data_IF_490185720651
#
_entry.id   IF_490185720651
#
_cell.length_a   1.000
_cell.length_b   1.000
_cell.length_c   1.000
_cell.angle_alpha   90.00
_cell.angle_beta   90.00
_cell.angle_gamma   90.00
#
_symmetry.space_group_name_H-M   'P 1'
#
loop_
_entity.id
_entity.type
_entity.pdbx_description
1 polymer ?
#
# COMPACT_ATOMS: atom_id res chain seq x y z
N UNK A 1 12.54 -43.11 27.05
CA UNK A 1 13.58 -43.10 26.98
C UNK A 1 14.10 -42.51 25.85
N UNK A 2 15.04 -41.33 25.34
CA UNK A 2 15.28 -41.22 24.20
C UNK A 2 16.53 -40.79 24.53
N UNK A 3 17.59 -41.16 23.92
CA UNK A 3 18.70 -40.57 24.28
C UNK A 3 19.39 -39.93 22.64
N UNK A 4 20.31 -38.81 22.98
CA UNK A 4 20.38 -37.89 21.73
C UNK A 4 21.62 -38.73 20.51
N UNK A 5 21.44 -38.73 19.41
CA UNK A 5 23.24 -37.69 19.14
C UNK A 5 23.11 -37.71 17.68
N UNK A 6 23.44 -36.26 17.37
CA UNK A 6 24.70 -35.79 16.34
C UNK A 6 24.61 -35.55 15.42
N UNK A 7 23.96 -33.94 15.10
CA UNK A 7 24.65 -33.22 13.47
C UNK A 7 26.22 -33.83 13.58
N UNK A 8 26.01 -33.36 12.04
CA UNK A 8 27.37 -33.44 11.47
C UNK A 8 27.02 -32.53 10.50
N UNK A 9 27.77 -31.01 10.29
CA UNK A 9 27.89 -29.98 9.12
C UNK A 9 28.00 -30.60 8.16
N UNK A 10 27.00 -29.51 7.07
CA UNK A 10 27.78 -28.81 5.89
C UNK A 10 26.93 -29.61 4.81
N UNK A 11 25.91 -28.81 4.08
CA UNK A 11 25.68 -28.61 2.90
C UNK A 11 24.63 -27.15 2.10
N UNK A 12 25.49 -26.22 2.19
CA UNK A 12 25.00 -25.04 1.25
C UNK A 12 23.99 -25.30 -0.39
N UNK A 13 22.62 -25.84 -0.10
CA UNK A 13 21.71 -25.78 -1.11
C UNK A 13 20.73 -26.41 -0.97
N UNK A 14 19.81 -25.40 -1.10
CA UNK A 14 18.00 -26.27 -1.01
C UNK A 14 17.64 -26.65 0.47
N UNK A 15 17.43 -25.43 1.52
CA UNK A 15 16.30 -25.56 1.97
C UNK A 15 14.51 -25.31 1.61
N UNK A 16 14.40 -26.07 0.65
CA UNK A 16 12.78 -26.33 0.15
C UNK A 16 12.10 -26.70 1.19
N UNK A 17 11.37 -25.37 1.73
CA UNK A 17 10.19 -25.78 2.92
C UNK A 17 9.05 -25.97 1.45
N UNK A 18 9.44 -27.24 1.64
CA UNK A 18 7.67 -27.83 0.78
C UNK A 18 6.88 -28.35 1.71
N UNK A 19 5.80 -27.59 2.00
CA UNK A 19 5.17 -27.87 3.02
C UNK A 19 3.23 -27.56 2.85
N UNK A 20 3.17 -26.89 2.23
CA UNK A 20 1.67 -26.83 1.96
C UNK A 20 1.15 -27.74 0.80
N UNK A 21 0.99 -28.57 0.00
CA UNK A 21 0.04 -29.02 -0.68
C UNK A 21 -1.06 -29.19 -0.51
N UNK A 22 -2.35 -28.39 -1.00
CA UNK A 22 -3.69 -28.17 -0.61
C UNK A 22 -3.98 -29.22 -1.38
N UNK A 23 -4.61 -30.13 -1.56
CA UNK A 23 -5.46 -31.23 -2.27
C UNK A 23 -6.67 -31.02 -2.03
N UNK A 24 -6.60 -29.89 -2.96
CA UNK A 24 -7.77 -29.05 -2.95
C UNK A 24 -8.10 -28.92 -5.18
N UNK A 25 -8.97 -29.36 -5.37
CA UNK A 25 -9.51 -29.86 -7.21
C UNK A 25 -8.85 -28.51 -7.99
N UNK A 26 -7.73 -28.46 -7.98
CA UNK A 26 -7.28 -27.81 -9.54
C UNK A 26 -8.69 -27.95 -10.53
N UNK A 27 -9.43 -26.53 -10.51
CA UNK A 27 -9.51 -26.60 -11.60
C UNK A 27 -8.87 -25.15 -12.29
N UNK A 28 -8.32 -25.86 -13.63
CA UNK A 28 -7.25 -24.68 -13.81
C UNK A 28 -8.33 -23.65 -15.02
N UNK A 29 -7.48 -22.63 -14.88
CA UNK A 29 -8.24 -21.50 -15.82
C UNK A 29 -7.90 -22.53 -17.18
N UNK A 30 -8.24 -23.44 -17.51
CA UNK A 30 -8.67 -24.17 -18.75
C UNK A 30 -10.25 -23.74 -18.66
N UNK A 31 -10.84 -23.09 -18.17
CA UNK A 31 -12.33 -22.95 -18.84
C UNK A 31 -12.21 -21.61 -18.97
N UNK A 32 -11.36 -20.35 -19.38
CA UNK A 32 -11.54 -19.54 -19.76
C UNK A 32 -10.76 -19.66 -21.63
N UNK A 33 -11.48 -19.28 -22.38
CA UNK A 33 -11.23 -19.97 -23.62
C UNK A 33 -9.70 -18.58 -24.75
N UNK A 34 -9.91 -17.83 -23.74
CA UNK A 34 -8.41 -16.72 -23.68
C UNK A 34 -7.11 -17.64 -23.83
N UNK A 35 -7.18 -18.66 -22.94
CA UNK A 35 -5.23 -19.56 -22.89
C UNK A 35 -5.42 -20.74 -24.11
N UNK A 36 -4.89 -20.85 -25.04
CA UNK A 36 -4.06 -22.15 -25.33
C UNK A 36 -3.66 -23.26 -24.56
N UNK A 37 -2.84 -22.60 -24.23
CA UNK A 37 -1.88 -23.75 -22.69
C UNK A 37 -2.60 -23.44 -21.52
N UNK A 38 -2.35 -24.42 -20.10
CA UNK A 38 -2.49 -24.17 -18.98
C UNK A 38 -1.69 -23.20 -18.36
N UNK A 39 -2.20 -21.96 -17.60
CA UNK A 39 -1.52 -20.75 -17.11
C UNK A 39 -0.04 -21.85 -16.42
N UNK A 40 0.18 -22.51 -15.85
CA UNK A 40 1.03 -23.53 -15.15
C UNK A 40 2.46 -23.38 -15.87
N UNK A 41 2.59 -23.12 -17.30
CA UNK A 41 3.14 -23.04 -18.40
C UNK A 41 3.44 -22.43 -18.53
N UNK A 42 3.36 -21.35 -18.28
CA UNK A 42 3.39 -19.70 -18.62
C UNK A 42 3.92 -18.57 -17.19
N UNK A 43 5.26 -18.22 -17.30
CA UNK A 43 5.67 -17.55 -16.21
C UNK A 43 5.36 -16.00 -16.66
N UNK A 44 4.78 -16.03 -17.72
CA UNK A 44 5.17 -14.41 -18.59
C UNK A 44 3.97 -13.93 -19.65
N UNK A 45 3.16 -13.09 -19.62
CA UNK A 45 2.39 -13.09 -20.60
C UNK A 45 2.10 -11.36 -20.81
N UNK A 46 2.53 -11.01 -22.12
CA UNK A 46 3.05 -9.80 -22.73
C UNK A 46 1.40 -9.59 -23.66
N UNK A 47 1.57 -8.05 -23.14
CA UNK A 47 0.15 -7.00 -24.46
C UNK A 47 -1.17 -8.00 -24.78
N UNK A 48 -1.10 -8.61 -23.07
CA UNK A 48 -2.67 -9.40 -23.70
C UNK A 48 -3.75 -8.86 -23.01
N UNK A 49 -5.10 -9.06 -23.16
CA UNK A 49 -6.40 -8.61 -22.41
C UNK A 49 -7.06 -9.29 -22.07
N UNK A 50 -7.46 -9.40 -20.49
CA UNK A 50 -7.76 -10.50 -19.68
C UNK A 50 -9.31 -9.85 -19.23
N UNK A 51 -10.34 -10.48 -19.60
CA UNK A 51 -11.62 -10.03 -19.30
C UNK A 51 -12.65 -11.10 -18.73
N UNK A 52 -13.49 -10.30 -17.70
CA UNK A 52 -14.96 -11.15 -17.31
C UNK A 52 -14.86 -12.58 -16.88
N UNK A 53 -14.14 -12.33 -15.69
CA UNK A 53 -13.65 -13.72 -15.27
C UNK A 53 -12.73 -13.55 -13.61
N UNK A 54 -13.24 -14.67 -13.09
CA UNK A 54 -12.92 -14.37 -11.45
C UNK A 54 -11.12 -14.83 -11.36
N UNK A 55 -10.30 -14.92 -10.71
CA UNK A 55 -9.06 -15.41 -11.09
C UNK A 55 -8.72 -14.89 -8.99
N UNK A 56 -9.42 -16.45 -8.87
CA UNK A 56 -9.03 -16.76 -7.46
C UNK A 56 -8.45 -17.41 -6.46
N UNK A 57 -7.61 -17.91 -7.83
CA UNK A 57 -6.38 -18.90 -7.46
C UNK A 57 -4.75 -18.23 -6.83
N UNK A 58 -4.29 -18.93 -5.91
CA UNK A 58 -2.92 -19.00 -5.80
C UNK A 58 -1.95 -18.53 -7.54
N UNK A 59 -1.10 -17.67 -7.10
CA UNK A 59 -0.24 -17.32 -8.06
C UNK A 59 0.82 -16.65 -7.87
N UNK A 60 1.98 -17.73 -7.84
CA UNK A 60 3.28 -17.06 -8.17
C UNK A 60 4.25 -16.93 -9.12
N UNK A 61 5.16 -15.98 -9.07
CA UNK A 61 6.28 -15.67 -10.12
C UNK A 61 5.77 -15.20 -11.48
N UNK A 62 4.72 -14.95 -11.84
CA UNK A 62 4.27 -14.12 -12.77
C UNK A 62 4.77 -13.02 -12.93
N UNK A 63 4.95 -12.82 -14.90
CA UNK A 63 4.79 -11.44 -15.10
C UNK A 63 4.46 -11.31 -16.11
N UNK A 64 3.61 -9.99 -15.52
CA UNK A 64 2.41 -9.46 -17.29
C UNK A 64 3.46 -7.89 -17.41
N UNK A 65 3.30 -7.75 -18.39
CA UNK A 65 3.96 -6.71 -19.50
C UNK A 65 2.98 -6.19 -20.37
N UNK A 66 2.42 -4.55 -20.16
CA UNK A 66 1.45 -4.09 -21.20
C UNK A 66 0.51 -4.46 -20.89
N UNK A 67 -0.50 -5.61 -20.26
CA UNK A 67 -0.99 -6.15 -20.02
C UNK A 67 -2.34 -5.45 -19.37
N UNK A 68 -3.64 -5.73 -20.39
CA UNK A 68 -4.93 -5.00 -19.58
C UNK A 68 -6.23 -6.18 -18.75
N UNK A 69 -6.43 -5.99 -17.83
CA UNK A 69 -7.52 -6.64 -16.91
C UNK A 69 -8.71 -5.77 -16.76
N UNK A 70 -10.02 -6.20 -17.32
CA UNK A 70 -11.34 -5.70 -17.38
C UNK A 70 -12.39 -6.68 -16.73
N UNK A 71 -12.89 -5.83 -15.50
CA UNK A 71 -14.11 -6.26 -14.93
C UNK A 71 -13.42 -7.96 -14.36
N UNK A 72 -12.49 -7.97 -13.50
CA UNK A 72 -11.96 -9.14 -13.44
C UNK A 72 -11.92 -9.08 -11.74
N UNK A 73 -12.50 -10.01 -11.33
CA UNK A 73 -12.28 -10.73 -9.78
C UNK A 73 -11.22 -10.88 -8.98
N UNK A 74 -9.91 -10.33 -8.34
CA UNK A 74 -9.11 -10.94 -7.74
C UNK A 74 -9.55 -11.12 -6.33
N UNK A 75 -10.31 -11.62 -6.17
CA UNK A 75 -10.94 -11.33 -4.90
C UNK A 75 -10.31 -13.03 -4.24
N UNK A 76 -10.37 -12.73 -2.63
CA UNK A 76 -9.17 -13.74 -1.77
C UNK A 76 -8.38 -14.65 -2.83
N UNK A 77 -7.90 -14.05 -4.04
CA UNK A 77 -6.26 -14.20 -4.37
C UNK A 77 -5.18 -14.24 -3.51
N UNK A 78 -4.36 -14.87 -4.04
CA UNK A 78 -2.84 -15.33 -3.72
C UNK A 78 -1.73 -14.57 -4.70
N UNK A 79 -1.13 -13.75 -4.56
CA UNK A 79 -0.36 -13.18 -5.77
C UNK A 79 1.05 -13.17 -4.63
N UNK A 80 1.97 -14.03 -5.32
CA UNK A 80 3.49 -13.91 -4.40
C UNK A 80 4.39 -13.70 -5.75
N UNK A 81 5.16 -12.91 -5.51
CA UNK A 81 6.54 -12.42 -6.36
C UNK A 81 6.20 -12.26 -7.68
N UNK A 82 4.91 -11.60 -7.97
CA UNK A 82 4.50 -11.24 -8.89
C UNK A 82 4.51 -10.04 -9.65
N UNK A 83 5.11 -9.78 -10.78
CA UNK A 83 5.45 -8.24 -11.22
C UNK A 83 4.53 -7.69 -12.17
N UNK A 84 3.75 -6.85 -12.64
CA UNK A 84 2.88 -6.53 -13.44
C UNK A 84 3.98 -4.90 -13.97
N UNK A 85 3.61 -4.83 -14.84
CA UNK A 85 4.58 -3.37 -15.53
C UNK A 85 3.70 -3.18 -16.85
N UNK A 86 2.99 -1.75 -16.51
CA UNK A 86 2.83 -1.36 -17.45
C UNK A 86 1.30 -1.70 -17.70
N UNK A 87 1.05 -2.39 -16.59
CA UNK A 87 -0.66 -3.05 -16.59
C UNK A 87 -1.51 -2.02 -16.85
N UNK A 88 -2.57 -2.43 -17.07
CA UNK A 88 -4.06 -1.37 -16.73
C UNK A 88 -5.07 -2.30 -16.42
N UNK A 89 -6.06 -1.70 -15.34
CA UNK A 89 -7.00 -2.11 -14.40
C UNK A 89 -7.73 -1.87 -14.41
N UNK A 90 -9.06 -1.88 -15.57
CA UNK A 90 -10.05 -1.49 -15.32
C UNK A 90 -11.30 -2.05 -14.62
N UNK A 91 -11.62 -1.49 -13.68
CA UNK A 91 -12.89 -1.96 -12.62
C UNK A 91 -12.12 -3.63 -12.25
N UNK A 92 -11.49 -3.12 -11.56
CA UNK A 92 -10.53 -4.59 -10.83
C UNK A 92 -11.16 -4.67 -9.38
N UNK A 93 -11.44 -5.97 -9.02
CA UNK A 93 -11.63 -6.11 -7.33
C UNK A 93 -10.72 -7.03 -6.72
N UNK A 94 -9.72 -6.54 -6.26
CA UNK A 94 -8.73 -7.36 -5.37
C UNK A 94 -9.26 -7.44 -3.81
N UNK A 95 -10.50 -7.23 -3.44
CA UNK A 95 -11.01 -7.48 -2.63
C UNK A 95 -10.58 -8.71 -1.32
N UNK A 96 -9.94 -8.40 -0.49
CA UNK A 96 -8.94 -9.40 0.73
C UNK A 96 -8.09 -10.32 -0.04
N UNK A 97 -7.45 -10.03 -1.24
CA UNK A 97 -6.33 -10.44 -2.43
C UNK A 97 -4.81 -10.01 -1.03
N UNK A 98 -4.27 -11.39 -0.97
CA UNK A 98 -3.13 -11.29 -0.52
C UNK A 98 -2.11 -10.85 -1.36
N UNK A 99 -1.30 -9.48 -1.87
CA UNK A 99 -0.20 -9.28 -2.81
C UNK A 99 1.25 -9.83 -1.47
N UNK A 100 1.65 -10.94 -1.77
CA UNK A 100 3.22 -10.83 -1.23
C UNK A 100 4.21 -10.76 -2.10
N UNK A 101 4.98 -9.43 -1.46
CA UNK A 101 6.13 -9.28 -2.56
C UNK A 101 6.09 -9.52 -3.93
N UNK A 102 4.81 -8.37 -4.68
CA UNK A 102 4.42 -8.26 -6.05
C UNK A 102 4.86 -6.74 -5.84
N UNK A 103 5.30 -6.51 -7.02
CA UNK A 103 5.73 -5.37 -7.99
C UNK A 103 4.65 -5.07 -9.20
N UNK A 104 4.19 -3.52 -8.57
CA UNK A 104 3.67 -2.73 -9.68
C UNK A 104 4.28 -1.70 -10.54
N UNK A 105 4.38 -1.76 -11.57
CA UNK A 105 5.58 -0.60 -12.01
C UNK A 105 5.03 0.11 -12.88
N UNK A 106 4.59 1.29 -13.04
CA UNK A 106 4.14 2.09 -14.05
C UNK A 106 2.29 1.77 -14.38
N UNK A 107 1.83 0.65 -13.31
CA UNK A 107 0.58 0.41 -13.58
C UNK A 107 -0.97 1.47 -13.23
N UNK A 108 -2.13 1.56 -14.31
CA UNK A 108 -3.18 1.98 -14.10
C UNK A 108 -4.01 0.95 -13.16
N UNK A 109 -4.77 1.90 -12.30
CA UNK A 109 -6.36 1.37 -11.86
C UNK A 109 -6.97 2.28 -11.37
N UNK A 110 -7.06 3.29 -12.26
CA UNK A 110 -8.44 3.98 -12.16
C UNK A 110 -8.70 4.50 -13.96
N UNK A 111 -10.19 3.94 -14.07
CA UNK A 111 -10.85 4.09 -15.46
C UNK A 111 -11.32 5.66 -15.40
N UNK A 112 -10.61 6.95 -16.12
CA UNK A 112 -11.14 8.05 -16.66
C UNK A 112 -12.36 8.16 -17.11
N UNK A 113 -12.75 7.28 -17.90
CA UNK A 113 -14.21 7.45 -18.16
C UNK A 113 -15.41 7.03 -17.05
N UNK A 114 -15.05 6.01 -16.92
CA UNK A 114 -16.14 5.84 -15.67
C UNK A 114 -15.73 6.70 -14.36
N UNK A 115 -14.66 7.24 -14.07
CA UNK A 115 -14.40 8.20 -12.54
C UNK A 115 -14.40 6.98 -11.60
N UNK A 116 -13.86 5.97 -11.86
CA UNK A 116 -13.75 4.89 -10.84
C UNK A 116 -12.37 3.99 -10.67
N UNK A 117 -12.00 3.58 -9.77
CA UNK A 117 -10.68 3.35 -9.20
C UNK A 117 -11.28 1.85 -8.89
N UNK A 118 -10.04 0.68 -8.91
CA UNK A 118 -10.15 -0.51 -8.56
C UNK A 118 -10.52 -0.81 -6.76
N UNK A 119 -10.98 -1.31 -6.84
CA UNK A 119 -10.90 -2.20 -5.00
C UNK A 119 -9.98 -2.94 -4.75
N UNK A 120 -9.56 -2.72 -3.74
CA UNK A 120 -8.90 -3.17 -2.73
C UNK A 120 -8.96 -3.27 -1.24
N UNK A 121 -10.35 -3.49 -1.10
CA UNK A 121 -10.81 -3.49 0.59
C UNK A 121 -10.29 -4.69 1.13
N UNK A 122 -9.84 -5.15 2.50
CA UNK A 122 -9.24 -5.61 3.03
C UNK A 122 -8.08 -6.21 2.58
N UNK A 123 -7.64 -5.57 1.66
CA UNK A 123 -6.40 -6.61 0.72
C UNK A 123 -5.28 -6.41 1.82
N UNK A 124 -4.14 -7.33 1.62
CA UNK A 124 -3.03 -7.21 1.93
C UNK A 124 -2.00 -7.23 1.44
N UNK A 125 -1.06 -6.03 1.72
CA UNK A 125 0.36 -6.11 0.81
C UNK A 125 1.27 -6.05 1.08
N UNK A 126 2.10 -7.49 1.80
CA UNK A 126 3.14 -7.63 2.83
C UNK A 126 4.27 -7.26 1.83
N UNK A 127 5.27 -6.52 2.15
CA UNK A 127 6.43 -6.30 0.91
C UNK A 127 5.88 -5.90 -0.11
N UNK A 128 4.59 -5.69 -0.73
CA UNK A 128 4.26 -5.35 -2.28
C UNK A 128 4.74 -3.71 -2.58
N UNK A 129 4.90 -3.57 -3.51
CA UNK A 129 5.93 -2.00 -3.94
C UNK A 129 5.05 -1.66 -5.17
N UNK A 130 4.62 -0.74 -5.11
CA UNK A 130 3.65 0.25 -6.08
C UNK A 130 4.80 1.44 -6.46
N UNK A 131 5.06 1.34 -7.86
CA UNK A 131 6.06 2.38 -8.65
C UNK A 131 5.50 3.15 -9.56
N UNK A 132 5.56 3.86 -9.82
CA UNK A 132 5.22 5.30 -11.06
C UNK A 132 3.47 4.95 -10.86
N UNK A 133 2.58 4.39 -10.28
CA UNK A 133 1.28 4.25 -10.75
C UNK A 133 0.81 4.70 -10.57
N UNK A 134 -0.65 4.84 -10.85
CA UNK A 134 -1.99 5.00 -10.95
C UNK A 134 -3.08 4.65 -9.93
N UNK A 135 -3.13 5.14 -8.97
CA UNK A 135 -4.17 4.62 -7.74
C UNK A 135 -5.36 5.05 -7.70
N UNK A 136 -5.51 6.54 -8.88
CA UNK A 136 -6.45 7.78 -8.48
C UNK A 136 -8.00 6.93 -8.08
N UNK A 137 -8.50 7.21 -6.90
CA UNK A 137 -10.24 6.72 -6.22
C UNK A 137 -9.59 5.17 -5.96
N UNK A 138 -8.86 4.46 -6.05
CA UNK A 138 -8.59 3.11 -5.28
C UNK A 138 -9.68 3.23 -3.80
N UNK A 139 -9.78 2.01 -3.85
CA UNK A 139 -10.80 1.93 -2.11
C UNK A 139 -9.34 1.04 -1.76
N UNK A 140 -8.59 1.85 -1.18
CA UNK A 140 -7.96 0.68 0.31
C UNK A 140 -8.49 0.54 1.69
N UNK A 141 -9.77 0.59 1.59
CA UNK A 141 -10.45 0.66 2.74
C UNK A 141 -10.08 -0.47 3.62
N UNK A 142 -9.43 -0.62 4.87
CA UNK A 142 -9.21 -1.46 5.60
C UNK A 142 -7.96 -2.40 5.47
N UNK A 143 -7.32 -2.21 4.36
CA UNK A 143 -6.70 -2.90 3.76
C UNK A 143 -5.22 -2.83 5.10
N UNK A 144 -4.14 -3.92 4.90
CA UNK A 144 -2.85 -3.89 5.17
C UNK A 144 -1.68 -3.80 4.58
N UNK A 145 -1.33 -2.39 4.65
CA UNK A 145 -0.10 -1.70 4.35
C UNK A 145 1.20 -2.51 5.33
N UNK A 146 1.51 -3.25 5.62
CA UNK A 146 2.47 -3.73 6.14
C UNK A 146 3.58 -3.63 5.45
N UNK A 147 4.95 -2.97 5.24
CA UNK A 147 5.68 -2.96 4.62
C UNK A 147 5.47 -3.38 2.71
N UNK A 148 4.45 -2.08 2.61
CA UNK A 148 4.10 -1.60 1.62
C UNK A 148 5.11 -0.58 1.14
N UNK A 149 5.15 -0.29 0.31
CA UNK A 149 6.72 0.72 -0.34
C UNK A 149 5.56 1.36 -2.02
N UNK A 150 5.73 2.94 -1.65
CA UNK A 150 4.84 3.41 -3.16
C UNK A 150 5.78 4.57 -3.29
N UNK A 151 6.16 4.57 -4.96
CA UNK A 151 7.27 5.54 -4.39
C UNK A 151 6.61 6.16 -5.88
N UNK A 152 6.36 7.58 -6.38
CA UNK A 152 6.35 8.40 -7.18
C UNK A 152 4.74 8.27 -8.00
N UNK A 153 3.65 7.79 -6.84
CA UNK A 153 2.41 7.20 -7.29
C UNK A 153 1.36 8.14 -7.39
N UNK A 154 0.31 8.50 -8.48
CA UNK A 154 -0.89 9.01 -8.55
C UNK A 154 -2.16 8.43 -7.63
N UNK A 155 -2.62 9.33 -6.77
CA UNK A 155 -3.67 8.97 -5.89
C UNK A 155 -4.72 9.74 -5.24
N UNK A 156 -4.55 10.65 -6.27
CA UNK A 156 -6.18 11.46 -5.84
C UNK A 156 -7.26 11.08 -5.40
N UNK A 157 -7.78 11.56 -4.71
CA UNK A 157 -9.72 10.55 -3.92
C UNK A 157 -9.30 9.40 -3.52
N UNK A 158 -7.88 8.32 -3.29
CA UNK A 158 -7.78 7.35 -3.01
C UNK A 158 -8.45 6.96 -1.32
N UNK A 159 -9.64 5.95 -1.71
CA UNK A 159 -9.81 5.74 0.00
C UNK A 159 -8.84 4.80 1.00
N UNK A 160 -7.89 5.45 1.98
CA UNK A 160 -7.28 4.33 2.35
C UNK A 160 -8.40 4.27 4.37
N UNK A 161 -9.11 4.61 4.37
CA UNK A 161 -9.63 4.88 5.68
C UNK A 161 -10.05 3.20 6.17
N UNK A 162 -8.95 3.33 7.95
CA UNK A 162 -8.60 1.68 8.59
C UNK A 162 -7.77 1.29 8.30
N UNK A 163 -6.57 1.90 7.13
CA UNK A 163 -6.18 0.92 7.01
C UNK A 163 -4.77 0.62 8.07
N UNK A 164 -3.94 -0.13 8.17
CA UNK A 164 -2.86 -0.20 8.93
C UNK A 164 -1.67 -0.83 8.21
N UNK A 165 -0.69 0.08 8.41
CA UNK A 165 0.65 -0.45 8.38
C UNK A 165 1.81 -1.09 9.41
N UNK A 166 0.85 -1.33 10.73
CA UNK A 166 0.90 -2.19 11.88
C UNK A 166 0.88 -3.82 11.63
N UNK A 167 2.05 -4.32 12.33
CA UNK A 167 1.82 -5.89 12.06
C UNK A 167 2.19 -6.49 13.56
N UNK A 168 1.16 -6.86 14.25
CA UNK A 168 1.61 -7.01 15.73
C UNK A 168 2.96 -8.31 15.53
N UNK A 169 3.70 -8.77 15.98
CA UNK A 169 4.67 -9.80 16.37
C UNK A 169 4.71 -10.17 17.81
N UNK A 170 4.45 -11.45 18.30
CA UNK A 170 4.01 -11.94 19.39
C UNK A 170 3.25 -10.93 20.50
N UNK A 171 3.45 -11.15 21.80
CA UNK A 171 2.42 -9.74 22.39
C UNK A 171 2.75 -8.41 23.04
N UNK A 172 4.13 -8.17 22.00
CA UNK A 172 4.20 -6.72 22.51
C UNK A 172 5.19 -5.89 21.11
N UNK A 173 5.52 -6.56 20.25
CA UNK A 173 6.36 -5.98 19.36
C UNK A 173 4.80 -5.42 17.98
N UNK A 174 5.04 -4.34 17.80
CA UNK A 174 4.40 -4.00 16.67
C UNK A 174 5.53 -3.36 15.95
N UNK A 175 5.33 -3.84 14.61
CA UNK A 175 6.22 -3.31 13.29
C UNK A 175 5.13 -3.08 11.93
N UNK A 176 6.18 -1.22 12.13
CA UNK A 176 5.32 -0.73 10.89
C UNK A 176 6.95 -0.32 10.17
N UNK A 177 6.14 -0.34 8.75
CA UNK A 177 7.68 0.04 8.00
C UNK A 177 6.65 0.14 6.41
N UNK A 178 5.61 1.43 6.45
CA UNK A 178 5.10 1.17 4.89
C UNK A 178 6.36 2.80 5.21
N UNK A 179 6.35 3.01 3.15
CA UNK A 179 6.86 3.87 2.72
C UNK A 179 6.07 4.15 1.64
N UNK A 180 5.36 5.41 1.79
CA UNK A 180 4.75 6.23 0.65
C UNK A 180 5.49 7.40 0.34
N UNK A 181 6.42 7.75 -0.62
CA UNK A 181 7.45 8.56 -0.73
C UNK A 181 6.79 9.37 -2.12
N UNK A 182 7.17 10.53 -2.66
CA UNK A 182 6.74 11.12 -3.58
C UNK A 182 5.42 11.22 -4.17
N UNK A 183 4.49 10.53 -3.40
CA UNK A 183 2.90 10.35 -3.90
C UNK A 183 2.22 11.75 -3.67
N UNK A 184 1.28 11.62 -4.66
CA UNK A 184 0.38 12.25 -4.85
C UNK A 184 -0.80 11.88 -4.34
N UNK A 185 -1.43 12.31 -3.05
CA UNK A 185 -2.43 12.23 -2.24
C UNK A 185 -3.41 12.70 -2.01
N UNK A 186 -3.81 13.95 -2.52
CA UNK A 186 -4.54 15.23 -2.74
C UNK A 186 -5.80 14.62 -2.04
N UNK A 187 -6.95 15.29 -1.77
CA UNK A 187 -8.10 14.67 -1.32
C UNK A 187 -8.21 13.76 -0.98
N UNK A 188 -7.47 12.59 -0.62
CA UNK A 188 -7.59 10.91 -0.44
C UNK A 188 -8.26 11.31 1.30
N UNK A 189 -8.73 9.72 1.52
CA UNK A 189 -9.45 9.65 2.60
C UNK A 189 -8.64 8.96 3.85
N UNK A 190 -7.77 8.97 4.46
CA UNK A 190 -7.18 8.38 5.48
C UNK A 190 -8.01 8.15 7.01
N UNK A 191 -8.80 8.27 6.92
CA UNK A 191 -9.69 8.49 8.19
C UNK A 191 -9.55 7.37 9.23
N UNK A 192 -8.96 7.33 10.08
CA UNK A 192 -8.74 6.15 11.13
C UNK A 192 -7.57 5.23 10.90
N UNK A 193 -6.72 6.19 9.71
CA UNK A 193 -5.57 4.62 9.17
C UNK A 193 -4.52 4.77 10.82
N UNK A 194 -3.86 3.82 10.63
CA UNK A 194 -2.46 3.66 11.53
C UNK A 194 -1.40 3.40 10.85
N UNK A 195 -0.52 4.87 10.74
CA UNK A 195 0.98 4.57 9.53
C UNK A 195 1.74 5.59 10.79
N UNK A 196 1.97 4.93 11.89
CA UNK A 196 2.77 5.10 13.02
C UNK A 196 4.09 5.07 12.62
N UNK A 197 5.35 5.79 12.80
CA UNK A 197 6.64 5.33 12.06
C UNK A 197 6.99 5.43 10.21
N UNK A 198 5.58 5.48 10.03
CA UNK A 198 5.75 5.22 8.31
C UNK A 198 6.82 6.63 7.64
N UNK A 199 6.94 6.26 6.75
CA UNK A 199 8.10 6.78 5.82
C UNK A 199 6.83 7.62 4.23
N UNK A 200 6.80 9.14 4.55
CA UNK A 200 6.09 9.99 4.18
C UNK A 200 6.75 10.93 3.02
N UNK A 201 7.83 10.98 3.26
CA UNK A 201 8.81 12.26 2.65
C UNK A 201 8.17 12.56 0.97
N UNK A 202 7.88 13.85 1.19
CA UNK A 202 7.68 14.38 -0.18
C UNK A 202 6.35 14.16 -0.69
N UNK A 203 5.50 13.54 0.02
CA UNK A 203 4.26 13.18 -0.51
C UNK A 203 3.37 14.44 -0.24
N UNK A 204 1.97 14.43 -0.70
CA UNK A 204 0.90 15.51 -1.30
C UNK A 204 0.13 14.91 -0.27
N UNK A 205 -0.50 15.49 0.66
CA UNK A 205 -1.30 15.54 1.08
C UNK A 205 -2.85 16.49 1.27
N UNK A 206 -2.54 17.56 0.31
CA UNK A 206 -3.25 18.55 0.42
C UNK A 206 -5.13 18.45 0.35
N UNK A 207 -5.66 18.94 1.32
CA UNK A 207 -6.98 18.44 1.12
C UNK A 207 -7.71 17.23 1.87
N UNK A 208 -6.42 15.98 1.82
CA UNK A 208 -6.72 14.69 2.47
C UNK A 208 -8.12 15.33 3.41
N UNK A 209 -8.39 13.79 3.98
CA UNK A 209 -8.95 13.96 5.16
C UNK A 209 -7.88 12.84 6.22
N UNK A 210 -7.45 13.47 7.73
CA UNK A 210 -6.60 12.48 8.50
C UNK A 210 -7.07 12.14 9.13
N UNK A 211 -8.83 12.53 9.31
CA UNK A 211 -9.40 12.74 10.88
C UNK A 211 -8.93 11.21 11.56
N UNK A 212 -8.60 11.30 13.03
CA UNK A 212 -8.22 10.54 14.05
C UNK A 212 -7.30 9.38 13.23
N UNK A 213 -6.18 9.35 12.41
CA UNK A 213 -4.79 9.02 11.90
C UNK A 213 -4.01 8.96 12.84
N UNK A 214 -3.42 8.33 13.25
CA UNK A 214 -1.95 7.82 13.43
C UNK A 214 -0.98 8.26 12.80
N UNK A 215 -0.32 8.71 12.88
CA UNK A 215 1.18 9.72 12.60
C UNK A 215 2.34 9.47 13.33
N UNK A 216 2.06 8.75 14.60
CA UNK A 216 3.47 9.32 16.11
C UNK A 216 4.60 8.57 14.67
N UNK A 217 5.44 9.63 15.46
CA UNK A 217 6.88 8.88 15.08
C UNK A 217 7.09 8.87 13.39
N UNK A 218 6.01 9.31 12.63
CA UNK A 218 5.90 9.46 11.66
C UNK A 218 7.33 10.49 10.75
N UNK A 219 7.43 10.21 9.52
CA UNK A 219 8.48 11.07 8.87
C UNK A 219 7.99 11.67 7.63
N UNK A 220 7.41 12.95 7.96
CA UNK A 220 6.45 13.87 7.03
C UNK A 220 7.97 15.09 6.21
N UNK A 221 8.49 14.54 6.31
CA UNK A 221 9.54 15.69 5.22
C UNK A 221 9.01 16.46 3.48
N UNK A 222 9.37 17.30 3.62
CA UNK A 222 8.94 17.90 2.56
C UNK A 222 7.40 17.80 2.08
N UNK A 223 6.75 17.09 2.82
CA UNK A 223 4.99 17.16 2.46
C UNK A 223 4.28 18.13 2.87
N UNK A 224 3.36 18.24 1.64
CA UNK A 224 2.19 19.26 1.98
C UNK A 224 0.72 18.92 2.54
N UNK A 225 0.92 19.85 3.35
CA UNK A 225 0.01 18.90 4.13
C UNK A 225 -0.89 20.36 4.66
N UNK A 226 -1.14 21.14 3.12
CA UNK A 226 -2.66 22.38 3.56
C UNK A 226 -3.44 22.02 3.31
N UNK A 227 -4.62 22.41 3.87
CA UNK A 227 -5.75 22.23 4.10
C UNK A 227 -6.28 20.87 4.56
N UNK A 228 -5.82 20.24 5.05
CA UNK A 228 -6.21 19.04 5.83
C UNK A 228 -7.09 18.70 6.98
N UNK A 229 -7.79 17.92 7.12
CA UNK A 229 -8.81 17.89 8.26
C UNK A 229 -7.99 16.79 8.98
N UNK A 230 -7.14 17.56 10.17
CA UNK A 230 -6.72 17.00 11.58
C UNK A 230 -7.15 16.73 12.28
N UNK A 231 -8.57 16.28 12.81
CA UNK A 231 -9.23 16.17 14.09
C UNK A 231 -9.16 15.32 14.19
N UNK A 232 -8.50 14.74 15.63
CA UNK A 232 -8.14 13.85 16.34
C UNK A 232 -7.12 13.30 15.61
N UNK A 233 -5.85 13.84 14.97
CA UNK A 233 -4.67 13.20 14.09
C UNK A 233 -3.62 12.94 15.33
N UNK A 234 -2.26 12.05 15.32
CA UNK A 234 -2.04 12.26 16.03
C UNK A 234 -0.57 12.23 16.03
N UNK A 235 0.48 12.95 15.81
CA UNK A 235 1.50 13.59 14.96
C UNK A 235 3.00 13.22 16.55
N UNK A 236 2.79 12.55 17.27
CA UNK A 236 3.30 12.94 18.68
C UNK A 236 4.82 12.09 18.28
N UNK A 237 6.32 13.12 18.17
CA UNK A 237 7.56 12.53 17.62
C UNK A 237 7.58 12.70 15.88
N UNK A 238 6.91 13.21 15.28
CA UNK A 238 6.73 13.29 13.95
C UNK A 238 7.78 14.12 13.37
N UNK A 239 8.12 13.90 12.26
CA UNK A 239 8.97 14.69 11.63
C UNK A 239 8.60 15.18 9.93
N UNK A 240 8.10 16.76 10.55
CA UNK A 240 7.40 17.72 10.08
C UNK A 240 8.58 18.46 8.83
N UNK A 241 9.68 18.08 9.45
CA UNK A 241 10.59 19.49 8.77
C UNK A 241 10.37 19.89 7.04
N UNK A 242 10.65 20.84 6.81
CA UNK A 242 10.21 20.40 4.96
C UNK A 242 8.84 20.80 4.71
N UNK A 243 8.11 20.19 5.54
CA UNK A 243 6.40 20.50 5.27
C UNK A 243 5.27 21.70 5.45
N UNK A 244 4.50 21.97 4.06
CA UNK A 244 4.21 22.71 4.27
C UNK A 244 2.91 22.62 5.36
N UNK A 245 2.62 23.36 6.33
CA UNK A 245 2.04 22.74 7.68
C UNK A 245 0.83 24.27 8.42
N UNK A 246 0.56 24.91 7.31
CA UNK A 246 -0.52 26.26 7.16
C UNK A 246 -2.23 25.35 7.50
N UNK A 247 -2.11 24.91 8.21
CA UNK A 247 -3.52 23.86 8.71
C UNK A 247 -3.62 23.50 9.32
N UNK A 248 -2.45 23.21 10.19
CA UNK A 248 -2.24 22.55 11.82
C UNK A 248 -2.60 23.26 12.99
N UNK A 249 -3.62 22.96 13.09
CA UNK A 249 -3.92 23.99 14.97
C UNK A 249 -3.19 23.22 15.85
N UNK A 250 -2.23 23.70 16.55
CA UNK A 250 -1.02 23.29 17.09
C UNK A 250 -1.88 23.31 18.30
N UNK A 251 -3.26 23.50 18.66
CA UNK A 251 -3.61 24.38 20.15
C UNK A 251 -4.49 22.67 20.41
N UNK A 252 -4.78 22.17 18.96
CA UNK A 252 -5.59 20.65 19.13
C UNK A 252 -4.69 19.28 18.93
N UNK A 253 -3.47 19.66 18.62
CA UNK A 253 -2.81 18.12 18.57
C UNK A 253 -1.25 18.05 19.69
N UNK A 254 -0.90 17.28 20.05
CA UNK A 254 0.48 16.83 20.87
C UNK A 254 1.42 17.22 20.34
N UNK A 255 2.20 18.05 19.84
CA UNK A 255 3.24 18.46 19.52
C UNK A 255 4.66 18.13 19.64
N UNK A 256 4.30 17.44 21.25
CA UNK A 256 5.75 16.35 21.65
C UNK A 256 6.34 15.73 21.18
N UNK A 257 7.86 16.36 21.07
CA UNK A 257 8.63 15.87 20.27
C UNK A 257 8.74 16.08 18.59
N UNK A 258 7.76 16.71 18.46
CA UNK A 258 7.91 17.06 16.97
C UNK A 258 8.65 17.92 16.29
N UNK A 259 9.61 17.73 14.97
CA UNK A 259 10.35 18.29 14.37
C UNK A 259 9.84 19.43 13.32
N UNK A 260 10.25 20.71 13.59
CA UNK A 260 10.20 21.51 12.17
C UNK A 260 11.04 22.22 11.90
N UNK A 261 11.58 22.97 10.62
CA UNK A 261 12.49 24.56 10.61
C UNK A 261 12.42 25.27 11.08
N UNK A 262 13.12 26.30 10.70
CA UNK A 262 12.94 27.29 11.50
C UNK A 262 11.77 28.65 11.16
N UNK A 263 11.46 28.34 9.81
CA UNK A 263 10.51 29.45 9.04
C UNK A 263 9.26 28.79 9.22
N UNK A 264 8.97 27.48 9.75
CA UNK A 264 7.82 26.54 10.26
C UNK A 264 7.24 27.08 11.65
N UNK A 265 8.36 27.74 12.61
CA UNK A 265 7.71 28.63 13.45
C UNK A 265 7.25 29.76 13.54
N UNK A 266 6.85 30.64 12.43
CA UNK A 266 6.46 32.12 12.24
C UNK A 266 4.86 31.39 11.45
N UNK A 267 4.93 30.51 10.98
CA UNK A 267 3.15 29.77 10.19
C UNK A 267 2.44 29.50 11.43
N UNK A 268 3.33 28.41 12.02
CA UNK A 268 1.99 27.82 13.08
C UNK A 268 2.30 29.39 14.52
N UNK A 269 2.74 30.00 14.41
CA UNK A 269 2.74 31.16 15.52
C UNK A 269 1.67 32.11 14.46
N UNK A 270 1.78 32.34 13.26
CA UNK A 270 0.37 32.89 13.05
C UNK A 270 -1.05 32.40 12.74
N UNK A 271 -0.83 30.74 12.70
CA UNK A 271 -2.26 29.86 13.10
C UNK A 271 -3.37 30.02 14.08
N UNK A 272 -2.12 30.41 15.53
CA UNK A 272 -2.63 30.61 16.40
C UNK A 272 -2.99 32.36 16.88
N UNK A 273 -3.10 33.14 15.99
CA UNK A 273 -3.01 34.93 15.93
C UNK A 273 -2.15 35.68 16.33
N UNK A 274 -0.60 34.73 16.18
CA UNK A 274 0.38 35.62 16.88
C UNK A 274 1.21 36.21 15.49
N UNK A 275 1.24 37.54 15.50
CA UNK A 275 2.03 38.63 14.24
C UNK A 275 2.92 38.36 14.69
N UNK A 276 3.98 37.93 13.31
CA UNK A 276 5.86 37.89 13.86
C UNK A 276 6.06 38.82 12.71
N UNK A 277 6.46 40.04 12.93
CA UNK A 277 7.17 41.52 12.17
C UNK A 277 8.79 41.10 12.23
#
# INVERSE_FOLDING_TARGET
MAELFLWTKKDPARTKLSGYRIAGIMKPITACRQFQKPLEQQSSFTSMVFKEFDWTDESEELTFLNCQFRNITFRDSHFIDCHLIKCEFDTCAFDRANLLDCEFDKCKFYNGEQEVGCSFKFAAFPGTVFRHSDISLCNFSRANLYRVEMENCQGPGVDCSYTTSAQTVGPSVMLNNARLRDCNFSYADFTGAYLGEAELSGSRFSHAVLSNVNLESAVLRDCDLQGLDAEGVTIAGADLRGALISGLDVRQIDMTGVRINDYQQQTLLEEIGIVVD
#
